data_IF_921477458778
#
_entry.id   IF_921477458778
#
_cell.length_a   1.000
_cell.length_b   1.000
_cell.length_c   1.000
_cell.angle_alpha   90.00
_cell.angle_beta   90.00
_cell.angle_gamma   90.00
#
_symmetry.space_group_name_H-M   'P 1'
#
loop_
_entity.id
_entity.type
_entity.pdbx_description
1 polymer ?
#
# COMPACT_ATOMS: atom_id res chain seq x y z
N UNK A 1 6.70 14.01 14.62
CA UNK A 1 6.89 13.28 13.62
C UNK A 1 6.95 11.90 13.69
N UNK A 2 5.91 11.56 13.15
CA UNK A 2 5.18 9.86 12.91
C UNK A 2 5.52 9.36 11.86
N UNK A 3 6.07 8.19 10.92
CA UNK A 3 5.57 7.47 10.17
C UNK A 3 5.23 6.38 10.54
N UNK A 4 4.18 5.73 9.70
CA UNK A 4 3.67 4.42 9.52
C UNK A 4 4.34 3.85 8.29
N UNK A 5 4.33 2.20 8.40
CA UNK A 5 4.91 1.77 6.87
C UNK A 5 3.78 1.02 6.43
N UNK A 6 3.14 0.94 5.44
CA UNK A 6 2.22 0.17 4.69
C UNK A 6 2.44 -0.22 3.27
N UNK A 7 1.99 -1.54 2.78
CA UNK A 7 1.92 -2.28 1.34
C UNK A 7 0.90 -1.88 0.73
N UNK A 8 0.69 -1.00 -0.30
CA UNK A 8 -0.93 -0.74 -1.10
C UNK A 8 -0.32 -0.95 -2.62
N UNK A 9 -1.26 -1.95 -3.43
CA UNK A 9 -1.25 -2.22 -5.09
C UNK A 9 -2.49 -1.82 -5.11
N UNK A 10 -3.31 -0.41 -6.03
CA UNK A 10 -3.71 -0.26 -6.73
C UNK A 10 -3.83 -0.91 -8.00
N UNK A 11 -4.93 -1.71 -8.06
CA UNK A 11 -5.11 -3.04 -8.85
C UNK A 11 -5.89 -1.82 -10.38
N UNK A 12 -5.09 -1.14 -11.12
CA UNK A 12 -5.58 -0.71 -12.56
C UNK A 12 -5.48 -1.66 -14.01
N UNK A 13 -4.77 -2.35 -13.68
CA UNK A 13 -4.26 -3.08 -14.93
C UNK A 13 -4.37 -4.80 -14.83
N UNK A 14 -4.26 -5.44 -16.04
CA UNK A 14 -4.49 -6.91 -15.65
C UNK A 14 -3.22 -7.41 -14.88
N UNK A 15 -1.55 -7.05 -15.49
CA UNK A 15 -0.81 -7.32 -14.82
C UNK A 15 -0.03 -6.71 -13.10
N UNK A 16 -1.54 -5.94 -12.88
CA UNK A 16 -1.29 -6.00 -11.32
C UNK A 16 -2.46 -7.16 -10.38
N UNK A 17 -3.45 -7.15 -11.50
CA UNK A 17 -4.33 -8.65 -11.18
C UNK A 17 -3.94 -10.06 -11.06
N UNK A 18 -2.76 -10.21 -11.76
CA UNK A 18 -1.68 -11.42 -12.00
C UNK A 18 -1.07 -11.24 -10.96
N UNK A 19 -0.41 -10.50 -9.95
CA UNK A 19 0.32 -10.13 -9.10
C UNK A 19 -0.05 -10.16 -7.84
N UNK A 20 -1.60 -9.41 -7.63
CA UNK A 20 -1.92 -9.29 -6.50
C UNK A 20 -3.61 -9.23 -6.38
N UNK A 21 -4.12 -9.31 -7.47
CA UNK A 21 -5.56 -9.53 -7.22
C UNK A 21 -6.17 -10.91 -6.55
N UNK A 22 -5.16 -11.71 -5.96
CA UNK A 22 -5.79 -12.55 -5.09
C UNK A 22 -4.89 -12.63 -3.59
N UNK A 23 -4.46 -11.60 -3.23
CA UNK A 23 -3.72 -11.12 -2.13
C UNK A 23 -4.91 -10.74 -0.96
N UNK A 24 -5.18 -11.73 0.33
CA UNK A 24 -6.13 -11.44 1.45
C UNK A 24 -5.53 -9.85 1.32
N UNK A 25 -6.95 -8.90 2.13
CA UNK A 25 -5.95 -7.96 3.19
C UNK A 25 -6.20 -8.21 4.62
N UNK A 26 -5.19 -7.60 5.25
CA UNK A 26 -4.81 -7.65 5.97
C UNK A 26 -3.14 -7.88 6.70
N UNK A 27 -3.13 -7.54 8.15
CA UNK A 27 -1.67 -7.83 8.94
C UNK A 27 -1.03 -9.48 7.79
N UNK A 28 -0.13 -8.85 7.51
CA UNK A 28 0.66 -9.88 6.85
C UNK A 28 1.52 -10.31 8.46
N UNK A 29 1.68 -11.54 8.68
CA UNK A 29 3.32 -12.20 9.75
C UNK A 29 4.09 -13.37 8.83
N UNK A 30 5.20 -12.61 9.24
CA UNK A 30 6.32 -12.98 8.69
C UNK A 30 7.33 -12.96 9.58
N UNK A 31 8.54 -13.61 8.94
CA UNK A 31 10.11 -14.01 9.92
C UNK A 31 10.56 -12.72 8.94
N UNK A 32 11.31 -11.83 9.91
CA UNK A 32 12.42 -10.51 9.32
C UNK A 32 13.45 -10.84 10.15
N UNK A 33 14.68 -11.24 9.81
CA UNK A 33 16.14 -11.42 10.67
C UNK A 33 15.76 -12.63 11.56
N UNK A 34 15.33 -13.89 11.17
CA UNK A 34 14.79 -15.02 11.97
C UNK A 34 14.39 -14.61 13.77
N UNK A 35 13.26 -13.02 13.46
CA UNK A 35 12.66 -12.93 14.42
C UNK A 35 11.03 -12.61 14.05
N UNK A 36 10.07 -13.09 14.77
CA UNK A 36 8.62 -13.23 14.27
C UNK A 36 8.18 -11.83 14.06
N UNK A 37 7.72 -10.83 12.95
CA UNK A 37 7.70 -9.98 12.51
C UNK A 37 5.89 -9.35 12.14
N UNK A 38 5.44 -8.38 12.37
CA UNK A 38 4.23 -8.51 12.23
C UNK A 38 4.08 -6.90 11.24
N UNK A 39 4.05 -7.34 9.47
CA UNK A 39 3.44 -6.14 8.68
C UNK A 39 2.62 -5.30 8.86
N UNK A 40 1.78 -4.68 8.74
CA UNK A 40 0.67 -3.77 8.93
C UNK A 40 -0.23 -4.07 8.27
N UNK A 41 -1.25 -3.52 7.17
CA UNK A 41 -2.43 -4.19 6.75
C UNK A 41 -1.41 -3.81 5.12
N UNK A 42 -1.95 -5.12 4.11
CA UNK A 42 -1.34 -4.96 2.89
C UNK A 42 -2.83 -4.55 2.48
N UNK A 43 -2.90 -3.76 1.58
CA UNK A 43 -4.40 -3.16 0.35
C UNK A 43 -3.93 -3.64 -1.06
N UNK A 44 -4.75 -3.91 -1.28
CA UNK A 44 -4.82 -4.64 -2.45
C UNK A 44 -6.22 -4.90 -3.43
N UNK A 45 -6.71 -3.75 -4.13
CA UNK A 45 -8.14 -3.42 -4.81
C UNK A 45 -8.32 -2.44 -5.87
N UNK A 46 -9.44 -2.46 -5.94
CA UNK A 46 -9.30 -0.70 -6.95
C UNK A 46 -8.74 0.36 -6.10
N UNK A 47 -8.53 1.52 -7.00
CA UNK A 47 -8.19 2.33 -6.64
C UNK A 47 -9.23 3.54 -5.63
N UNK A 48 -10.42 2.90 -6.05
CA UNK A 48 -11.62 3.36 -5.03
C UNK A 48 -11.34 2.84 -3.71
N UNK A 49 -11.66 1.34 -3.62
CA UNK A 49 -11.34 0.57 -2.44
C UNK A 49 -10.41 0.84 -1.65
N UNK A 50 -9.01 0.57 -1.93
CA UNK A 50 -7.61 1.45 -1.73
C UNK A 50 -7.86 2.61 -0.78
N UNK A 51 -8.68 3.75 -1.62
CA UNK A 51 -8.68 5.01 -1.02
C UNK A 51 -9.68 4.98 0.33
N UNK A 52 -10.91 4.03 0.19
CA UNK A 52 -11.75 3.98 0.95
C UNK A 52 -11.17 3.26 2.44
N UNK A 53 -10.29 2.28 2.32
CA UNK A 53 -9.67 1.48 3.14
C UNK A 53 -7.96 2.19 3.65
N UNK A 54 -7.54 3.13 3.19
CA UNK A 54 -6.42 4.59 3.68
C UNK A 54 -7.11 5.39 4.88
N UNK A 55 -8.68 5.64 4.13
CA UNK A 55 -9.29 6.76 5.25
C UNK A 55 -10.37 6.24 6.29
N UNK A 56 -10.20 4.75 6.37
CA UNK A 56 -10.49 4.08 7.30
C UNK A 56 -9.09 3.74 8.18
N UNK A 57 -7.77 3.77 7.71
CA UNK A 57 -6.88 3.47 9.20
C UNK A 57 -6.31 4.58 9.88
N UNK A 58 -6.73 4.51 10.65
CA UNK A 58 -6.44 5.58 11.62
C UNK A 58 -4.92 5.66 11.93
N UNK A 59 -3.54 5.07 11.25
CA UNK A 59 -1.94 5.32 11.73
C UNK A 59 -2.07 6.08 10.28
N UNK A 60 -2.65 5.45 9.46
CA UNK A 60 -2.28 6.78 7.70
C UNK A 60 -3.25 8.00 8.17
N UNK A 61 -4.16 8.32 8.45
CA UNK A 61 -4.82 9.90 9.40
C UNK A 61 -3.89 10.50 9.73
N UNK A 62 -3.64 9.85 10.88
CA UNK A 62 -2.83 10.35 12.39
C UNK A 62 -0.88 10.94 11.60
N UNK A 63 -0.56 9.77 10.50
CA UNK A 63 1.06 9.81 10.93
C UNK A 63 1.19 10.74 9.84
N UNK A 64 2.56 11.72 10.11
CA UNK A 64 3.34 12.89 9.25
C UNK A 64 3.27 12.12 7.92
N UNK A 65 4.09 11.04 7.91
CA UNK A 65 3.99 10.20 6.97
C UNK A 65 3.70 9.13 7.12
N UNK A 66 3.69 8.30 5.56
CA UNK A 66 3.21 7.19 5.07
C UNK A 66 4.04 6.58 4.15
N UNK A 67 5.17 5.64 4.62
CA UNK A 67 5.96 5.15 3.59
C UNK A 67 5.43 3.97 2.82
N UNK A 68 5.71 3.64 1.60
CA UNK A 68 5.23 2.51 1.05
C UNK A 68 6.43 1.25 1.17
N UNK A 69 6.07 0.04 1.67
CA UNK A 69 7.19 -0.99 1.00
C UNK A 69 6.84 -1.48 -0.30
N UNK A 70 7.41 -1.61 -1.55
CA UNK A 70 7.47 -1.41 -2.85
C UNK A 70 8.41 -3.08 -3.03
N UNK A 71 7.95 -3.84 -3.84
CA UNK A 71 8.49 -5.22 -4.26
C UNK A 71 9.66 -4.60 -5.35
N UNK A 72 11.00 -4.35 -4.99
CA UNK A 72 11.93 -4.50 -5.74
C UNK A 72 12.23 -5.04 -6.96
N UNK A 73 11.80 -6.49 -6.86
CA UNK A 73 12.09 -7.64 -8.03
C UNK A 73 11.00 -7.36 -9.08
N UNK A 74 9.93 -6.28 -9.26
CA UNK A 74 8.88 -6.37 -9.95
C UNK A 74 9.98 -4.96 -11.12
N UNK A 75 11.20 -4.42 -10.63
CA UNK A 75 11.78 -3.42 -11.21
C UNK A 75 11.06 -1.91 -11.17
N UNK A 76 12.35 -0.91 -11.67
CA UNK A 76 11.60 0.06 -11.38
C UNK A 76 10.53 0.82 -11.59
N UNK A 77 10.02 0.21 -13.29
CA UNK A 77 8.75 0.45 -14.18
C UNK A 77 7.48 0.63 -13.55
N UNK A 78 7.44 -0.54 -12.91
CA UNK A 78 6.55 -1.22 -12.06
C UNK A 78 6.10 -0.54 -11.09
N UNK A 79 7.34 -0.21 -10.15
CA UNK A 79 6.99 0.10 -9.10
C UNK A 79 6.93 2.05 -9.26
N UNK A 80 7.29 2.54 -10.22
CA UNK A 80 6.56 3.76 -10.98
C UNK A 80 5.29 3.89 -11.21
N UNK A 81 4.92 3.02 -11.59
CA UNK A 81 3.40 2.85 -11.60
C UNK A 81 2.23 2.64 -10.23
N UNK A 82 2.99 1.89 -9.80
CA UNK A 82 2.66 1.54 -7.91
C UNK A 82 2.34 2.72 -7.07
N UNK A 83 3.27 3.78 -7.22
CA UNK A 83 3.51 4.74 -6.58
C UNK A 83 2.60 6.29 -7.24
N UNK A 84 2.28 6.16 -9.11
CA UNK A 84 1.46 6.64 -9.17
C UNK A 84 0.40 6.86 -8.84
N UNK A 85 -0.85 5.50 -9.01
CA UNK A 85 -1.93 5.12 -8.48
C UNK A 85 -1.79 5.70 -7.02
N UNK A 86 -0.98 5.59 -6.28
CA UNK A 86 -0.96 6.06 -4.46
C UNK A 86 -0.64 7.39 -4.59
N UNK A 87 -0.30 7.85 -5.50
CA UNK A 87 -0.44 9.54 -5.39
C UNK A 87 -1.76 9.88 -6.27
N UNK A 88 -2.29 9.53 -7.18
CA UNK A 88 -3.24 9.54 -7.58
C UNK A 88 -4.38 9.46 -6.31
N UNK A 89 -4.55 8.18 -5.55
CA UNK A 89 -5.21 8.75 -4.23
C UNK A 89 -5.43 9.19 -3.72
N UNK A 90 -3.63 9.84 -2.53
CA UNK A 90 -3.84 10.53 -1.76
C UNK A 90 -4.34 11.90 -2.51
N UNK A 91 -4.03 12.18 -3.59
CA UNK A 91 -4.37 13.62 -4.13
C UNK A 91 -6.19 13.63 -4.18
N UNK A 92 -6.90 12.82 -4.47
CA UNK A 92 -8.06 12.67 -4.87
C UNK A 92 -8.73 12.47 -2.95
N UNK A 93 -8.31 12.22 -1.84
CA UNK A 93 -8.47 11.68 -0.70
C UNK A 93 -8.41 13.52 -0.02
N UNK A 94 -7.34 13.94 -0.87
CA UNK A 94 -7.01 15.40 -0.01
C UNK A 94 -5.96 14.92 1.28
N UNK A 95 -5.16 13.87 1.47
CA UNK A 95 -4.33 13.49 2.20
C UNK A 95 -3.40 14.56 2.52
N UNK A 96 -3.44 15.29 3.52
CA UNK A 96 -2.07 16.10 3.61
C UNK A 96 -2.14 17.45 2.51
N UNK A 97 -3.15 17.43 2.29
CA UNK A 97 -2.76 19.11 1.38
C UNK A 97 -2.40 20.51 1.94
#
# INVERSE_FOLDING_TARGET
>A
MTAVTRSAFPITTDKDEIYFGRRENGDSVGVLDGSPARSGPTYADSPEEVAAQFMADEAITEADYVLFALPNQLGVDYNAHVMTEIANIARETGWKK
#
